data_IF_430422048408
#
_entry.id   IF_430422048408
#
_cell.length_a   1.000
_cell.length_b   1.000
_cell.length_c   1.000
_cell.angle_alpha   90.00
_cell.angle_beta   90.00
_cell.angle_gamma   90.00
#
_symmetry.space_group_name_H-M   'P 1'
#
loop_
_entity.id
_entity.type
_entity.pdbx_description
1 polymer ?
#
# COMPACT_ATOMS: atom_id res chain seq x y z
N UNK A 1 -27.78 -47.61 -17.34
CA UNK A 1 -28.03 -46.03 -17.62
C UNK A 1 -27.95 -45.92 -16.10
N UNK A 2 -27.44 -45.12 -15.56
CA UNK A 2 -27.47 -44.69 -14.12
C UNK A 2 -28.05 -43.31 -14.21
N UNK A 3 -29.40 -43.01 -13.42
CA UNK A 3 -29.55 -41.33 -13.41
C UNK A 3 -28.77 -40.88 -12.76
N UNK A 4 -28.39 -39.71 -12.60
CA UNK A 4 -27.55 -38.77 -12.21
C UNK A 4 -28.96 -37.51 -11.43
N UNK A 5 -28.61 -37.76 -9.71
CA UNK A 5 -29.87 -37.40 -9.14
C UNK A 5 -29.60 -35.55 -9.66
N UNK A 6 -30.73 -34.54 -9.43
CA UNK A 6 -30.73 -33.42 -9.71
C UNK A 6 -29.98 -32.62 -8.96
N UNK A 7 -29.17 -31.71 -9.29
CA UNK A 7 -28.15 -31.09 -8.48
C UNK A 7 -29.53 -29.98 -7.76
N UNK A 8 -29.58 -29.94 -6.45
CA UNK A 8 -30.64 -29.31 -5.38
C UNK A 8 -30.10 -27.60 -5.22
N UNK A 9 -31.36 -27.48 -5.19
CA UNK A 9 -31.38 -25.80 -4.84
C UNK A 9 -30.03 -25.29 -4.79
N UNK A 10 -29.69 -24.26 -4.87
CA UNK A 10 -27.95 -23.56 -5.12
C UNK A 10 -27.82 -22.32 -3.77
N UNK A 11 -27.48 -23.87 -2.67
CA UNK A 11 -27.24 -22.82 -1.34
C UNK A 11 -26.87 -22.03 -1.44
N UNK A 12 -26.72 -20.57 -1.67
CA UNK A 12 -26.18 -19.61 -1.42
C UNK A 12 -24.98 -19.35 -0.48
N UNK A 13 -23.86 -19.62 -0.57
CA UNK A 13 -23.01 -19.47 0.21
C UNK A 13 -22.77 -18.32 1.13
N UNK A 14 -22.68 -18.70 2.35
CA UNK A 14 -22.87 -17.48 3.33
C UNK A 14 -20.85 -17.68 4.33
N UNK A 15 -21.22 -16.89 5.05
CA UNK A 15 -19.93 -16.63 5.95
C UNK A 15 -19.21 -18.14 6.25
N UNK A 16 -20.35 -18.85 6.78
CA UNK A 16 -20.16 -20.01 7.40
C UNK A 16 -19.81 -21.10 6.47
N UNK A 17 -20.11 -20.99 5.84
CA UNK A 17 -19.22 -22.45 4.32
C UNK A 17 -17.82 -21.75 4.49
N UNK A 18 -17.00 -20.51 4.94
CA UNK A 18 -15.83 -20.76 5.11
C UNK A 18 -15.01 -21.38 5.93
N UNK A 19 -14.08 -22.50 5.03
CA UNK A 19 -13.32 -23.06 5.39
C UNK A 19 -11.96 -22.17 6.33
N UNK A 20 -12.07 -22.07 7.70
CA UNK A 20 -11.50 -21.10 8.10
C UNK A 20 -9.86 -22.03 8.58
N UNK A 21 -8.77 -21.19 8.08
CA UNK A 21 -7.24 -22.16 8.08
C UNK A 21 -6.94 -20.67 9.32
N UNK A 22 -6.61 -21.69 10.94
CA UNK A 22 -6.21 -21.26 11.86
C UNK A 22 -4.72 -21.46 11.89
N UNK A 23 -4.11 -21.66 11.23
CA UNK A 23 -2.13 -21.72 10.85
C UNK A 23 -1.86 -20.97 11.36
N UNK A 24 -1.39 -20.60 12.36
CA UNK A 24 -0.72 -19.05 11.98
C UNK A 24 0.19 -18.84 11.05
N UNK A 25 0.43 -17.86 10.38
CA UNK A 25 1.61 -17.42 9.01
C UNK A 25 1.46 -15.87 9.38
N UNK A 26 2.97 -15.59 9.30
CA UNK A 26 2.86 -13.99 9.20
C UNK A 26 2.39 -13.28 7.56
N UNK A 27 1.60 -12.05 8.22
CA UNK A 27 1.17 -10.96 7.76
C UNK A 27 2.10 -10.05 7.21
N UNK A 28 2.44 -9.96 6.20
CA UNK A 28 3.95 -9.55 5.98
C UNK A 28 3.06 -7.94 4.48
N UNK A 29 3.05 -7.16 5.10
CA UNK A 29 2.41 -5.60 4.18
C UNK A 29 3.10 -5.26 3.36
N UNK A 30 2.14 -4.25 2.08
CA UNK A 30 3.42 -3.53 1.31
C UNK A 30 4.19 -2.76 1.25
N UNK A 31 3.91 -1.61 2.82
CA UNK A 31 4.65 -1.00 3.26
C UNK A 31 6.00 -1.44 4.49
N UNK A 32 5.22 -2.40 4.87
CA UNK A 32 6.34 -2.98 5.97
C UNK A 32 7.27 -3.80 4.89
N UNK A 33 6.79 -4.32 4.15
CA UNK A 33 7.87 -4.77 3.18
C UNK A 33 9.08 -4.49 2.45
N UNK A 34 8.59 -2.38 2.33
CA UNK A 34 9.38 -1.67 2.04
C UNK A 34 9.91 -0.78 2.98
N UNK A 35 10.04 -1.37 3.99
CA UNK A 35 10.12 -0.46 5.10
C UNK A 35 11.99 -1.19 4.86
N UNK A 36 13.27 -0.38 5.07
CA UNK A 36 14.49 -0.38 5.73
C UNK A 36 14.19 -0.86 7.41
N UNK A 37 15.27 -1.84 7.93
CA UNK A 37 15.32 -1.40 9.33
C UNK A 37 17.04 -0.99 9.85
N UNK A 38 17.20 -0.71 10.35
CA UNK A 38 18.30 -0.01 10.54
C UNK A 38 19.32 -0.05 9.56
N UNK A 39 18.86 0.78 8.23
CA UNK A 39 19.98 0.72 7.18
C UNK A 39 20.96 1.53 7.18
N UNK A 40 21.86 1.04 5.82
CA UNK A 40 23.54 1.33 6.16
C UNK A 40 22.76 2.38 4.77
N UNK A 41 24.07 3.47 4.43
CA UNK A 41 24.11 4.18 3.27
C UNK A 41 24.07 3.12 2.09
N UNK A 42 24.41 2.05 2.32
CA UNK A 42 24.46 1.38 1.01
C UNK A 42 23.30 0.32 0.76
N UNK A 43 21.91 0.03 1.64
CA UNK A 43 20.61 0.13 1.69
C UNK A 43 20.00 0.57 1.24
N UNK A 44 20.14 2.05 1.53
CA UNK A 44 19.36 3.54 1.24
C UNK A 44 19.74 3.59 -0.68
N UNK A 45 20.83 3.55 -0.66
CA UNK A 45 21.22 3.52 -2.59
C UNK A 45 20.80 2.00 -2.96
N UNK A 46 21.03 0.88 -2.15
CA UNK A 46 20.38 0.00 -3.14
C UNK A 46 18.77 -0.27 -3.33
N UNK A 47 18.25 0.26 -2.18
CA UNK A 47 16.51 -0.09 -2.29
C UNK A 47 16.04 1.09 -3.58
N UNK A 48 16.99 2.27 -3.69
CA UNK A 48 16.81 3.46 -4.48
C UNK A 48 17.15 3.21 -5.65
N UNK A 49 18.15 2.33 -5.99
CA UNK A 49 18.52 1.43 -7.44
C UNK A 49 17.48 0.55 -7.64
N UNK A 50 16.97 -0.62 -6.87
CA UNK A 50 16.10 -1.36 -7.08
C UNK A 50 15.11 -1.77 -6.46
N UNK A 51 13.67 -0.58 -6.81
CA UNK A 51 12.44 -0.65 -6.11
C UNK A 51 11.78 -1.63 -6.45
N UNK A 52 10.90 -2.06 -5.84
CA UNK A 52 9.57 -3.74 -6.16
C UNK A 52 8.75 -2.80 -7.64
N UNK A 53 8.94 -3.77 -8.41
CA UNK A 53 8.04 -3.76 -9.19
C UNK A 53 6.71 -3.43 -8.80
N UNK A 54 5.91 -2.29 -9.42
CA UNK A 54 4.36 -1.78 -9.28
C UNK A 54 3.77 -2.73 -10.12
N UNK A 55 3.76 -3.65 -11.05
CA UNK A 55 2.80 -4.50 -11.68
C UNK A 55 2.85 -5.48 -10.52
N UNK A 56 3.76 -6.00 -9.79
CA UNK A 56 3.24 -7.43 -8.83
C UNK A 56 2.97 -6.89 -7.23
N UNK A 57 3.09 -5.04 -6.58
CA UNK A 57 2.44 -4.62 -6.26
C UNK A 57 0.85 -4.47 -6.37
N UNK A 58 0.70 -3.93 -7.50
CA UNK A 58 -1.06 -4.13 -8.08
C UNK A 58 -1.31 -5.35 -7.90
N UNK A 59 -0.79 -6.41 -8.59
CA UNK A 59 -1.66 -8.05 -8.71
C UNK A 59 -1.97 -8.51 -6.96
N UNK A 60 -0.91 -8.00 -6.05
CA UNK A 60 -1.56 -8.27 -4.85
C UNK A 60 -2.59 -7.33 -4.51
N UNK A 61 -2.57 -5.76 -4.60
CA UNK A 61 -3.62 -5.42 -3.81
C UNK A 61 -5.12 -5.45 -4.72
N UNK A 62 -5.18 -5.72 -6.17
CA UNK A 62 -6.15 -6.35 -6.61
C UNK A 62 -6.63 -8.26 -5.74
N UNK A 63 -5.90 -9.02 -5.51
CA UNK A 63 -6.53 -9.87 -5.14
C UNK A 63 -6.75 -9.28 -3.20
N UNK A 64 -6.48 -8.64 -2.92
CA UNK A 64 -7.27 -8.26 -1.50
C UNK A 64 -8.27 -7.48 -2.02
N UNK A 65 -8.39 -6.83 -2.76
CA UNK A 65 -9.76 -6.27 -3.51
C UNK A 65 -10.92 -7.25 -3.58
N UNK A 66 -10.65 -8.34 -4.81
CA UNK A 66 -11.38 -9.08 -4.59
C UNK A 66 -11.83 -10.24 -3.97
N UNK A 67 -10.77 -10.80 -2.48
CA UNK A 67 -11.16 -11.02 -1.21
C UNK A 67 -12.19 -10.27 -0.47
N UNK A 68 -12.05 -8.81 -1.11
CA UNK A 68 -13.40 -7.94 -0.03
C UNK A 68 -14.60 -7.94 -0.97
N UNK A 69 -14.48 -8.05 -2.15
CA UNK A 69 -15.88 -7.66 -2.80
C UNK A 69 -16.69 -9.66 -2.16
N UNK A 70 -15.61 -10.46 -2.35
CA UNK A 70 -15.75 -12.15 -1.86
C UNK A 70 -17.05 -12.02 -0.54
N UNK A 71 -16.25 -11.52 0.56
CA UNK A 71 -16.47 -11.17 1.27
C UNK A 71 -17.80 -10.53 1.61
N UNK A 72 -17.87 -9.40 0.74
CA UNK A 72 -19.30 -8.67 0.66
C UNK A 72 -20.19 -9.41 0.45
N UNK A 73 -19.73 -10.10 -0.83
CA UNK A 73 -20.78 -10.99 -1.85
C UNK A 73 -21.27 -12.24 -0.84
N UNK A 74 -20.77 -12.86 0.26
CA UNK A 74 -21.08 -13.57 1.49
C UNK A 74 -21.78 -13.24 2.13
N UNK A 75 -21.74 -12.12 3.09
CA UNK A 75 -22.84 -11.16 3.74
C UNK A 75 -23.69 -10.83 3.42
N UNK A 76 -24.24 -10.85 1.59
CA UNK A 76 -25.80 -10.51 1.46
C UNK A 76 -26.36 -12.78 1.49
N UNK A 77 -26.29 -13.31 2.00
CA UNK A 77 -27.09 -14.33 2.34
C UNK A 77 -26.36 -14.56 4.22
N UNK A 78 -25.79 -13.77 5.01
CA UNK A 78 -25.21 -14.33 5.86
C UNK A 78 -26.12 -13.40 6.87
N UNK A 79 -26.33 -13.89 8.20
CA UNK A 79 -27.21 -13.27 9.47
C UNK A 79 -26.14 -12.28 10.16
N UNK A 80 -26.52 -11.10 11.29
CA UNK A 80 -25.79 -10.63 11.71
C UNK A 80 -24.68 -11.37 12.56
N UNK A 81 -24.87 -12.41 13.21
CA UNK A 81 -24.33 -13.04 14.25
C UNK A 81 -22.64 -13.41 12.96
N UNK A 82 -23.19 -14.30 12.15
CA UNK A 82 -21.87 -14.65 10.59
C UNK A 82 -21.35 -13.44 10.83
N UNK A 83 -21.71 -12.10 10.62
CA UNK A 83 -20.96 -11.41 10.08
C UNK A 83 -19.80 -10.30 11.34
N UNK A 84 -20.39 -10.33 12.25
CA UNK A 84 -19.69 -10.35 13.55
C UNK A 84 -18.51 -10.90 13.93
N UNK A 85 -18.54 -12.87 13.71
CA UNK A 85 -17.70 -13.56 13.97
C UNK A 85 -16.53 -13.37 12.82
N UNK A 86 -16.70 -12.88 11.47
CA UNK A 86 -15.73 -12.86 10.53
C UNK A 86 -15.61 -11.87 10.19
N UNK A 87 -16.16 -10.32 10.89
CA UNK A 87 -15.87 -8.84 10.50
C UNK A 87 -13.91 -8.50 10.28
N UNK A 88 -13.28 -9.34 11.70
CA UNK A 88 -12.03 -8.90 11.25
C UNK A 88 -11.04 -9.64 10.35
N UNK A 89 -12.03 -10.53 9.53
CA UNK A 89 -11.23 -10.65 8.06
C UNK A 89 -11.56 -9.96 7.21
N UNK A 90 -12.95 -8.73 6.96
CA UNK A 90 -12.57 -8.00 5.61
C UNK A 90 -12.15 -6.89 6.40
N UNK A 91 -11.99 -6.23 7.85
CA UNK A 91 -11.04 -5.53 7.79
C UNK A 91 -9.57 -5.77 7.97
N UNK A 92 -8.85 -6.88 8.10
CA UNK A 92 -7.70 -6.69 7.53
C UNK A 92 -7.57 -6.39 6.20
N UNK A 93 -8.24 -7.62 5.18
CA UNK A 93 -7.91 -7.71 3.73
C UNK A 93 -8.60 -6.04 3.39
N UNK A 94 -9.23 -6.12 3.91
CA UNK A 94 -9.38 -4.32 3.37
C UNK A 94 -8.45 -3.11 3.82
N UNK A 95 -7.42 -3.42 4.85
CA UNK A 95 -6.30 -2.72 5.40
C UNK A 95 -5.42 -2.98 4.07
N UNK A 96 -5.27 -4.24 4.17
CA UNK A 96 -4.07 -4.98 2.87
C UNK A 96 -4.29 -4.14 1.99
N UNK A 97 -5.22 -3.91 1.43
CA UNK A 97 -5.75 -3.59 0.04
C UNK A 97 -5.40 -2.00 0.06
N UNK A 98 -5.48 -1.49 1.17
CA UNK A 98 -5.27 0.50 1.57
C UNK A 98 -3.81 0.26 1.34
N UNK A 99 -3.19 -0.86 1.87
CA UNK A 99 -1.39 -0.68 1.86
C UNK A 99 -0.91 -1.00 0.43
N UNK A 100 -1.55 -2.11 0.11
CA UNK A 100 -1.11 -1.67 -1.15
C UNK A 100 -1.12 -0.63 -2.48
N UNK A 101 -2.34 -0.26 -2.26
CA UNK A 101 -2.93 1.14 -3.22
C UNK A 101 -1.60 2.20 -2.66
N UNK A 102 -1.65 2.39 -1.17
CA UNK A 102 -0.61 2.87 -0.73
C UNK A 102 1.06 3.33 -1.66
N UNK A 103 1.67 2.18 -1.30
CA UNK A 103 2.77 1.58 -1.59
C UNK A 103 2.36 1.57 -2.99
N UNK A 104 1.43 1.30 -4.09
CA UNK A 104 1.73 1.42 -5.82
C UNK A 104 1.61 3.14 -5.77
N UNK A 105 0.93 4.15 -4.77
CA UNK A 105 1.12 5.27 -4.77
C UNK A 105 2.47 5.87 -4.31
N UNK A 106 3.34 5.36 -3.52
CA UNK A 106 4.58 6.04 -3.35
C UNK A 106 5.51 5.39 -4.00
N UNK A 107 5.89 4.42 -4.75
CA UNK A 107 7.03 4.05 -5.20
C UNK A 107 7.17 4.99 -6.71
N UNK A 108 8.02 5.48 -7.27
CA UNK A 108 8.27 5.92 -8.28
C UNK A 108 8.58 5.35 -9.57
N UNK A 109 7.35 5.35 -10.43
CA UNK A 109 6.94 4.74 -11.66
C UNK A 109 7.96 5.37 -12.72
N UNK A 110 9.29 4.09 -12.92
CA UNK A 110 10.57 4.30 -14.07
C UNK A 110 10.66 4.18 -15.33
N UNK A 111 9.46 3.60 -15.40
CA UNK A 111 9.07 3.00 -16.67
C UNK A 111 7.68 2.84 -16.77
N UNK A 112 7.59 2.39 -18.62
CA UNK A 112 6.47 2.62 -19.53
C UNK A 112 4.88 1.67 -18.63
N UNK A 113 6.01 0.56 -18.15
CA UNK A 113 5.17 -0.64 -17.58
C UNK A 113 4.44 -0.43 -16.47
N UNK A 114 5.51 0.19 -15.44
CA UNK A 114 5.11 0.54 -14.20
C UNK A 114 4.25 1.85 -14.14
N UNK A 115 3.98 3.01 -14.97
CA UNK A 115 3.39 3.82 -14.94
C UNK A 115 1.88 3.24 -15.49
N UNK A 116 1.52 2.15 -16.26
CA UNK A 116 0.46 1.92 -16.77
C UNK A 116 -0.24 1.39 -15.70
N UNK A 117 0.92 0.18 -14.90
CA UNK A 117 0.28 -0.58 -13.67
C UNK A 117 -0.34 0.55 -12.58
N UNK A 118 0.58 2.24 -12.27
CA UNK A 118 0.30 2.52 -11.18
C UNK A 118 -1.31 3.78 -11.37
N UNK A 119 -1.33 3.33 -12.99
CA UNK A 119 -2.21 4.38 -13.53
C UNK A 119 -3.27 3.26 -13.49
N UNK A 120 -3.85 2.11 -13.67
CA UNK A 120 -4.31 1.24 -13.79
C UNK A 120 -4.92 0.84 -11.99
N UNK A 121 -4.32 1.15 -11.33
CA UNK A 121 -4.48 0.79 -9.74
C UNK A 121 -5.33 2.42 -8.97
N UNK A 122 -4.66 3.66 -10.02
CA UNK A 122 -5.36 4.64 -9.59
C UNK A 122 -6.98 5.14 -10.13
N UNK A 123 -7.22 4.10 -11.18
CA UNK A 123 -8.41 4.19 -11.28
C UNK A 123 -9.29 3.24 -11.27
N UNK A 124 -8.80 2.38 -10.37
CA UNK A 124 -9.59 1.52 -9.59
C UNK A 124 -9.56 2.07 -8.01
N UNK A 125 -8.74 3.19 -8.07
CA UNK A 125 -8.84 3.99 -6.39
C UNK A 125 -9.88 4.72 -6.75
N UNK A 126 -10.29 5.52 -7.90
CA UNK A 126 -11.17 6.35 -8.48
C UNK A 126 -12.64 5.54 -8.28
N UNK A 127 -12.81 4.24 -8.90
CA UNK A 127 -14.16 3.58 -9.18
C UNK A 127 -14.99 3.79 -7.35
N UNK A 128 -13.81 3.81 -6.49
CA UNK A 128 -14.18 3.31 -5.48
C UNK A 128 -14.77 4.96 -4.47
N UNK A 129 -14.33 5.83 -5.17
CA UNK A 129 -14.89 7.30 -4.40
C UNK A 129 -16.29 7.90 -5.51
N UNK A 130 -16.50 7.38 -6.47
CA UNK A 130 -17.37 7.83 -7.85
C UNK A 130 -18.99 7.82 -7.01
N UNK A 131 -19.11 7.79 -5.77
CA UNK A 131 -20.64 7.33 -5.12
C UNK A 131 -21.48 8.58 -5.44
N UNK A 132 -21.16 9.71 -5.99
CA UNK A 132 -22.35 10.31 -6.39
C UNK A 132 -22.35 12.03 -5.78
N UNK A 133 -21.40 11.84 -4.91
CA UNK A 133 -21.05 13.28 -4.20
C UNK A 133 -19.27 13.67 -5.03
N UNK A 134 -19.16 14.96 -4.76
CA UNK A 134 -17.91 15.70 -5.03
C UNK A 134 -17.43 15.22 -3.41
N UNK A 135 -16.35 13.86 -4.06
CA UNK A 135 -15.52 13.27 -3.22
C UNK A 135 -14.23 14.44 -3.17
N UNK A 136 -13.90 14.93 -2.07
CA UNK A 136 -12.62 15.57 -1.88
C UNK A 136 -11.14 15.07 -2.17
N UNK A 137 -11.20 13.53 -2.06
CA UNK A 137 -10.09 12.94 -1.58
C UNK A 137 -10.03 11.81 -3.55
N UNK A 138 -11.16 12.72 -4.73
CA UNK A 138 -11.14 12.35 -5.65
C UNK A 138 -9.50 12.96 -6.54
N UNK A 139 -9.30 14.34 -6.29
CA UNK A 139 -8.28 15.06 -7.16
C UNK A 139 -6.98 14.49 -6.46
N UNK A 140 -7.15 14.55 -4.26
CA UNK A 140 -5.91 14.05 -4.26
C UNK A 140 -5.56 12.50 -4.77
N UNK A 141 -6.59 11.35 -5.02
CA UNK A 141 -5.94 10.19 -5.56
C UNK A 141 -5.55 10.70 -7.33
N UNK A 142 -6.42 11.33 -7.54
CA UNK A 142 -5.57 11.81 -8.98
C UNK A 142 -3.83 11.98 -8.97
N UNK A 143 -3.66 13.00 -8.37
CA UNK A 143 -2.42 13.39 -7.62
C UNK A 143 -1.64 12.25 -8.02
N UNK A 144 -1.60 11.47 -6.64
CA UNK A 144 -1.09 10.47 -6.10
C UNK A 144 -0.58 9.12 -6.91
N UNK A 145 -1.50 9.03 -7.91
CA UNK A 145 -1.38 8.06 -8.98
C UNK A 145 -0.94 8.33 -10.39
N UNK A 146 -0.92 9.83 -10.23
CA UNK A 146 -0.32 11.04 -11.86
C UNK A 146 -1.22 10.32 -12.63
N UNK A 147 -2.67 10.54 -12.67
CA UNK A 147 -3.61 10.70 -13.44
C UNK A 147 -3.84 11.64 -14.22
N UNK A 148 -3.40 13.00 -13.63
CA UNK A 148 -3.35 14.66 -13.92
C UNK A 148 -2.59 15.15 -15.34
N UNK A 149 -1.70 14.12 -15.72
CA UNK A 149 -0.74 14.90 -16.60
C UNK A 149 -0.26 14.16 -17.52
N UNK A 150 -1.00 12.91 -18.31
CA UNK A 150 -0.58 12.19 -19.41
C UNK A 150 -1.48 12.28 -20.40
N UNK A 151 -0.73 12.81 -21.62
CA UNK A 151 -0.69 12.63 -22.92
C UNK A 151 -1.58 12.04 -23.52
N UNK A 152 -2.40 11.57 -24.29
CA UNK A 152 -3.39 10.36 -24.68
C UNK A 152 -2.23 9.17 -25.54
N UNK A 153 -1.26 10.32 -26.31
CA UNK A 153 -0.13 9.12 -26.88
C UNK A 153 0.54 8.52 -25.64
N UNK A 154 1.04 8.90 -25.03
CA UNK A 154 1.79 8.70 -23.54
C UNK A 154 1.08 6.75 -23.01
N UNK A 155 0.09 7.65 -22.75
CA UNK A 155 -1.20 6.27 -22.07
C UNK A 155 -0.90 5.26 -23.27
N UNK A 156 -1.43 5.31 -24.44
CA UNK A 156 -1.63 4.25 -25.40
C UNK A 156 0.01 3.62 -25.52
N UNK A 157 1.22 4.53 -25.63
CA UNK A 157 2.47 3.83 -25.67
C UNK A 157 2.67 3.00 -24.28
N UNK A 158 2.50 3.27 -23.09
CA UNK A 158 2.48 2.96 -21.75
C UNK A 158 1.88 1.37 -21.84
N UNK A 159 0.56 1.52 -22.21
CA UNK A 159 -0.24 0.68 -22.35
C UNK A 159 0.46 -0.61 -23.24
N UNK A 160 1.11 -0.34 -24.31
CA UNK A 160 1.31 -0.78 -25.53
C UNK A 160 2.35 -2.02 -24.84
N UNK A 161 3.54 -1.03 -24.41
CA UNK A 161 4.40 -1.88 -23.61
C UNK A 161 4.32 -2.36 -22.46
N UNK A 162 3.20 -2.15 -21.34
CA UNK A 162 2.56 -3.31 -20.84
C UNK A 162 2.30 -4.11 -21.40
N UNK A 163 1.09 -4.24 -22.30
CA UNK A 163 0.67 -5.52 -23.41
C UNK A 163 1.36 -6.12 -24.06
N UNK A 164 3.04 -5.71 -24.26
CA UNK A 164 4.13 -6.35 -24.77
C UNK A 164 5.04 -6.99 -23.78
N UNK A 165 4.71 -7.33 -22.50
CA UNK A 165 5.47 -7.60 -21.54
C UNK A 165 5.28 -8.75 -21.59
N UNK A 166 7.00 -9.59 -21.15
CA UNK A 166 6.75 -10.83 -20.94
C UNK A 166 6.16 -11.10 -19.13
N UNK A 167 5.84 -12.13 -18.84
CA UNK A 167 4.83 -12.65 -18.20
C UNK A 167 5.83 -12.48 -16.65
N UNK A 168 7.34 -13.19 -16.73
CA UNK A 168 8.40 -13.19 -16.02
C UNK A 168 9.36 -12.12 -16.02
N UNK A 169 9.13 -11.08 -16.44
CA UNK A 169 9.65 -9.60 -16.48
C UNK A 169 9.51 -8.83 -15.12
N UNK A 170 8.82 -9.39 -14.13
CA UNK A 170 8.15 -9.10 -13.18
C UNK A 170 9.18 -9.48 -12.10
N UNK A 171 10.34 -9.74 -11.74
CA UNK A 171 10.94 -10.46 -10.72
C UNK A 171 12.08 -9.75 -9.42
N UNK A 172 10.85 -8.93 -8.55
CA UNK A 172 11.03 -8.19 -7.97
C UNK A 172 9.91 -7.72 -7.04
N UNK A 173 10.03 -9.08 -6.22
CA UNK A 173 9.26 -9.05 -5.29
C UNK A 173 9.75 -8.32 -3.98
N UNK A 174 8.71 -7.47 -3.05
CA UNK A 174 8.76 -6.48 -2.17
C UNK A 174 8.83 -7.67 -1.26
N UNK A 175 7.98 -8.79 -1.10
CA UNK A 175 8.17 -9.42 0.36
C UNK A 175 7.44 -9.15 0.99
N UNK A 176 6.30 -8.43 0.33
CA UNK A 176 4.57 -8.99 0.53
C UNK A 176 4.02 -9.78 0.73
N UNK A 177 3.44 -10.69 1.51
CA UNK A 177 2.42 -11.63 1.87
C UNK A 177 0.93 -11.21 1.13
N UNK A 178 0.52 -12.60 0.62
CA UNK A 178 -0.63 -12.68 -0.18
C UNK A 178 -0.86 -13.77 0.96
N UNK A 179 -2.33 -12.89 0.93
CA UNK A 179 -3.59 -13.42 1.62
C UNK A 179 -4.82 -13.73 1.73
N UNK A 180 -5.92 -14.81 2.19
CA UNK A 180 -7.38 -14.56 1.35
C UNK A 180 -8.07 -14.64 3.18
N UNK A 181 -9.11 -14.54 2.67
CA UNK A 181 -10.36 -14.13 4.07
C UNK A 181 -10.10 -15.93 5.11
N UNK A 182 -9.98 -16.74 4.32
CA UNK A 182 -9.61 -18.05 5.54
C UNK A 182 -9.16 -17.81 6.25
N UNK A 183 -7.97 -17.33 6.19
CA UNK A 183 -6.69 -16.96 7.38
C UNK A 183 -6.99 -16.64 8.52
N UNK A 184 -8.11 -16.52 9.13
CA UNK A 184 -8.29 -15.90 10.17
C UNK A 184 -8.12 -15.48 11.08
N UNK A 185 -7.08 -16.48 12.10
CA UNK A 185 -5.88 -16.19 12.85
C UNK A 185 -4.51 -15.50 12.66
N UNK A 186 -3.93 -15.40 11.38
CA UNK A 186 -2.66 -14.27 10.59
C UNK A 186 -3.32 -12.94 10.55
N UNK A 187 -4.54 -12.89 9.77
CA UNK A 187 -5.37 -11.63 10.33
C UNK A 187 -5.81 -10.95 10.97
N UNK A 188 -6.20 -11.43 12.01
CA UNK A 188 -6.23 -10.73 13.50
C UNK A 188 -5.29 -10.66 13.81
N UNK A 189 -3.93 -11.47 14.10
CA UNK A 189 -2.78 -10.96 14.61
C UNK A 189 -2.10 -9.86 13.63
N UNK A 190 -2.16 -9.47 12.58
CA UNK A 190 -2.06 -8.53 11.46
C UNK A 190 -2.65 -7.68 12.18
N UNK A 191 -4.08 -6.92 12.52
CA UNK A 191 -4.64 -5.99 13.16
C UNK A 191 -4.05 -5.80 14.41
N UNK A 192 -3.74 -6.41 15.28
CA UNK A 192 -3.39 -6.58 16.68
C UNK A 192 -2.31 -6.12 16.81
N UNK A 193 -1.05 -6.52 15.55
CA UNK A 193 0.56 -6.47 15.66
C UNK A 193 0.85 -5.62 15.07
N UNK A 194 0.17 -3.76 14.75
CA UNK A 194 0.40 -2.75 14.17
C UNK A 194 1.61 -2.20 15.12
N UNK A 195 3.14 -1.45 14.76
CA UNK A 195 4.05 -0.93 15.43
C UNK A 195 3.13 0.46 15.93
N UNK A 196 3.30 0.83 17.29
CA UNK A 196 2.95 2.17 17.90
C UNK A 196 3.16 3.33 17.46
N UNK A 197 3.23 4.49 17.58
CA UNK A 197 3.43 5.94 17.11
C UNK A 197 4.26 5.91 17.19
N UNK A 198 4.84 6.11 18.26
CA UNK A 198 6.37 6.41 18.46
C UNK A 198 7.55 5.28 18.10
N UNK A 199 7.36 4.14 17.65
CA UNK A 199 7.97 3.33 16.67
C UNK A 199 8.24 3.81 15.48
N UNK A 200 7.12 4.37 14.80
CA UNK A 200 7.36 4.80 13.53
C UNK A 200 7.80 6.27 13.37
N UNK A 201 6.95 6.93 14.22
CA UNK A 201 7.60 8.25 14.05
C UNK A 201 9.32 8.41 14.28
N UNK A 202 9.82 7.33 15.29
CA UNK A 202 11.05 7.30 15.18
C UNK A 202 12.08 6.86 14.49
N UNK A 203 11.05 6.34 13.36
CA UNK A 203 11.51 5.81 12.03
C UNK A 203 12.00 6.92 11.21
N UNK A 204 10.17 7.46 10.72
CA UNK A 204 10.58 8.72 10.07
C UNK A 204 11.25 9.52 10.45
N UNK A 205 11.73 10.33 11.31
CA UNK A 205 13.06 10.86 12.34
C UNK A 205 14.20 10.47 11.53
N UNK A 206 14.69 9.21 12.07
CA UNK A 206 15.92 8.35 11.16
C UNK A 206 16.33 8.60 10.02
N UNK A 207 14.99 8.67 9.41
CA UNK A 207 14.98 8.32 7.53
C UNK A 207 15.69 10.31 6.94
N UNK A 208 15.02 10.89 7.96
CA UNK A 208 14.60 12.15 7.42
C UNK A 208 15.98 12.46 7.84
N UNK A 209 17.17 11.89 9.47
CA UNK A 209 18.26 12.76 9.62
C UNK A 209 19.11 12.00 8.77
N UNK A 210 19.02 10.77 8.34
CA UNK A 210 19.90 10.04 7.27
C UNK A 210 19.89 11.30 6.04
N UNK A 211 18.56 11.40 5.16
CA UNK A 211 18.39 12.53 4.21
C UNK A 211 19.12 13.70 4.10
N UNK A 212 19.34 13.92 5.00
CA UNK A 212 19.93 15.59 5.87
C UNK A 212 21.09 15.53 5.28
N UNK A 213 21.65 14.13 6.42
CA UNK A 213 23.34 13.96 6.44
C UNK A 213 23.80 13.77 5.22
N UNK A 214 22.82 12.85 3.87
CA UNK A 214 23.56 12.63 2.84
C UNK A 214 23.66 13.96 1.82
N UNK A 215 22.41 14.67 1.63
CA UNK A 215 22.50 16.02 1.32
C UNK A 215 23.52 17.35 1.73
N UNK A 216 24.11 16.92 3.01
CA UNK A 216 25.22 18.23 3.30
C UNK A 216 26.50 16.86 2.68
N UNK A 217 26.70 15.81 2.71
CA UNK A 217 28.10 15.33 2.35
C UNK A 217 27.97 15.11 0.79
N UNK A 218 26.68 15.62 -0.28
CA UNK A 218 26.94 16.00 -1.86
C UNK A 218 27.53 17.40 -1.67
N UNK A 219 27.22 18.10 -0.92
CA UNK A 219 27.49 19.60 -0.83
C UNK A 219 28.75 19.98 -0.25
N UNK A 220 29.02 19.22 0.61
CA UNK A 220 30.07 19.88 1.23
C UNK A 220 31.61 18.83 1.36
N UNK A 221 31.63 17.70 0.53
CA UNK A 221 32.85 16.39 0.90
C UNK A 221 32.95 16.29 -0.78
N UNK A 222 34.42 16.62 -0.89
CA UNK A 222 34.76 16.24 -2.38
C UNK A 222 34.75 14.73 -2.64
N UNK A 223 33.53 14.66 -3.09
CA UNK A 223 33.28 13.00 -3.84
C UNK A 223 33.27 12.67 -5.17
N UNK A 224 33.95 11.69 -5.37
CA UNK A 224 34.54 11.78 -6.61
C UNK A 224 33.20 11.09 -7.45
N UNK A 225 32.71 11.04 -8.61
CA UNK A 225 31.35 10.90 -9.37
C UNK A 225 30.97 9.49 -9.07
N UNK A 226 31.10 8.65 -9.14
CA UNK A 226 30.60 7.21 -8.33
C UNK A 226 29.81 7.28 -7.39
N UNK A 227 30.97 8.45 -5.60
CA UNK A 227 30.48 8.37 -4.79
C UNK A 227 29.26 9.45 -4.66
N UNK A 228 29.54 10.32 -5.69
CA UNK A 228 28.34 11.41 -5.38
C UNK A 228 27.00 10.32 -6.38
N UNK A 229 26.97 10.06 -6.92
CA UNK A 229 25.92 9.30 -8.33
C UNK A 229 25.13 8.68 -6.60
N UNK A 230 25.93 7.40 -5.80
CA UNK A 230 25.78 6.57 -4.74
C UNK A 230 25.38 7.68 -3.30
N UNK A 231 25.65 8.20 -3.47
CA UNK A 231 25.17 9.48 -1.98
C UNK A 231 23.51 9.77 -2.40
N UNK A 232 23.95 10.25 -3.99
CA UNK A 232 22.14 10.73 -4.36
C UNK A 232 21.22 9.80 -4.30
N UNK A 233 21.68 8.25 -4.76
CA UNK A 233 20.90 7.19 -4.49
C UNK A 233 20.77 7.08 -2.77
N UNK A 234 21.69 6.94 -2.29
CA UNK A 234 21.43 7.04 -1.04
C UNK A 234 20.37 7.90 0.00
N UNK A 235 20.72 9.31 -0.86
CA UNK A 235 19.24 10.17 -0.15
C UNK A 235 18.44 9.85 -0.65
N UNK A 236 17.67 10.23 -1.34
CA UNK A 236 16.77 9.30 -2.54
C UNK A 236 15.98 8.19 -1.76
N UNK A 237 16.75 7.13 -1.48
CA UNK A 237 16.50 6.34 -0.60
C UNK A 237 15.79 6.05 0.88
N UNK A 238 16.60 7.52 1.29
CA UNK A 238 16.03 7.75 2.87
C UNK A 238 14.88 8.93 2.60
N UNK A 239 15.08 9.64 1.86
CA UNK A 239 13.59 10.09 1.73
C UNK A 239 12.48 8.85 1.62
N UNK A 240 12.31 8.22 0.71
CA UNK A 240 10.87 7.19 0.31
C UNK A 240 11.24 6.85 1.30
N UNK A 241 11.93 6.03 2.18
CA UNK A 241 12.20 5.67 3.55
C UNK A 241 11.11 6.32 4.60
N UNK A 242 11.35 7.74 4.36
CA UNK A 242 10.77 8.50 5.30
C UNK A 242 9.38 8.62 5.19
N UNK A 243 8.93 8.86 4.01
CA UNK A 243 7.64 9.24 3.21
C UNK A 243 6.62 7.87 3.33
N UNK A 244 7.68 6.63 3.15
CA UNK A 244 6.76 5.25 4.16
C UNK A 244 6.68 5.00 5.52
N UNK A 245 7.62 5.47 6.25
CA UNK A 245 6.86 5.66 7.94
C UNK A 245 6.12 6.51 7.97
N UNK A 246 5.99 7.63 7.43
CA UNK A 246 4.87 8.89 7.41
C UNK A 246 3.99 8.09 7.33
N UNK A 247 3.50 7.26 5.93
CA UNK A 247 2.26 7.28 5.58
C UNK A 247 1.64 5.72 6.49
N UNK A 248 2.64 4.74 6.65
CA UNK A 248 2.23 4.00 7.92
C UNK A 248 1.72 4.31 9.44
N UNK A 249 2.29 5.68 9.45
CA UNK A 249 2.26 6.35 10.59
C UNK A 249 0.63 6.98 10.38
N UNK A 250 0.45 7.54 9.58
CA UNK A 250 -0.92 8.00 9.04
C UNK A 250 -2.21 7.34 8.77
N UNK A 251 -1.95 5.48 8.52
CA UNK A 251 -2.43 5.01 8.58
C UNK A 251 -2.94 4.22 9.85
N UNK A 252 -2.15 3.61 10.41
CA UNK A 252 -2.32 3.05 11.85
C UNK A 252 -2.44 4.39 13.12
N UNK A 253 -2.16 5.29 13.13
CA UNK A 253 -2.60 6.47 14.00
C UNK A 253 -2.62 7.95 13.43
N UNK A 254 -3.93 7.85 12.40
CA UNK A 254 -4.24 8.81 12.05
C UNK A 254 -4.33 10.30 13.00
N UNK A 255 -4.56 10.23 14.35
CA UNK A 255 -4.72 11.26 15.44
C UNK A 255 -3.32 12.01 15.45
N UNK A 256 -2.14 10.99 15.34
CA UNK A 256 -1.11 12.08 15.40
C UNK A 256 -0.11 12.70 14.28
N UNK A 257 -0.17 13.71 14.50
CA UNK A 257 0.46 14.85 13.50
C UNK A 257 2.14 14.50 13.54
N UNK A 258 2.48 14.28 12.18
CA UNK A 258 4.03 14.08 12.42
C UNK A 258 4.96 16.03 12.43
N UNK A 259 3.71 16.53 12.19
CA UNK A 259 4.07 18.15 12.17
C UNK A 259 4.37 19.24 12.85
N UNK A 260 3.91 18.09 14.39
CA UNK A 260 4.33 18.30 15.61
C UNK A 260 6.18 18.33 15.71
N UNK A 261 6.63 17.40 15.02
CA UNK A 261 8.07 17.50 15.31
C UNK A 261 9.15 18.58 14.02
N UNK A 262 9.89 19.13 14.69
CA UNK A 262 10.37 20.21 13.59
C UNK A 262 10.88 19.85 12.40
N UNK A 263 11.80 18.92 12.12
CA UNK A 263 12.26 18.14 11.50
C UNK A 263 11.19 17.77 10.05
N UNK A 264 9.95 16.99 10.54
CA UNK A 264 8.89 16.36 10.23
C UNK A 264 7.97 17.91 9.19
N UNK A 265 7.85 18.74 10.26
CA UNK A 265 7.14 19.64 9.77
C UNK A 265 7.81 21.20 8.70
N UNK A 266 9.57 20.54 8.33
CA UNK A 266 9.98 21.42 6.49
C UNK A 266 9.96 20.20 6.27
N UNK A 267 10.49 19.09 6.17
CA UNK A 267 10.83 17.63 5.48
C UNK A 267 8.91 17.28 4.28
N UNK A 268 8.17 17.07 5.23
CA UNK A 268 6.69 17.14 4.80
C UNK A 268 6.02 17.82 3.38
N UNK A 269 6.31 18.99 4.10
CA UNK A 269 5.68 19.94 2.80
C UNK A 269 6.92 19.97 1.58
N UNK A 270 8.32 19.36 1.67
CA UNK A 270 9.33 19.48 0.72
C UNK A 270 9.23 18.09 -0.06
N UNK A 271 7.96 17.11 0.47
CA UNK A 271 8.08 16.03 -0.89
C UNK A 271 7.39 16.51 -2.10
N UNK A 272 7.21 15.53 -3.40
CA UNK A 272 6.88 16.01 -4.37
C UNK A 272 5.00 15.96 -3.78
N UNK A 273 4.65 16.12 -4.73
CA UNK A 273 2.71 16.65 -4.84
C UNK A 273 1.82 15.15 -4.71
N UNK A 274 2.69 13.90 -6.05
CA UNK A 274 2.06 12.59 -5.70
C UNK A 274 2.31 12.04 -3.94
N UNK A 275 3.29 12.41 -3.51
CA UNK A 275 4.01 11.62 -1.97
C UNK A 275 2.95 12.58 -1.59
N UNK A 276 2.84 13.54 -0.90
CA UNK A 276 2.00 14.47 -0.12
C UNK A 276 0.46 13.80 -0.71
N UNK A 277 -0.03 14.03 -1.66
CA UNK A 277 -1.15 13.37 -1.99
C UNK A 277 -1.50 11.92 -0.97
N UNK A 278 -0.20 11.12 -1.33
CA UNK A 278 -0.63 9.71 -0.45
C UNK A 278 -0.69 9.92 0.93
N UNK A 279 0.26 10.61 1.11
CA UNK A 279 0.36 10.84 2.76
C UNK A 279 -0.74 11.50 3.22
N UNK A 280 -1.51 12.05 2.33
CA UNK A 280 -3.09 12.95 2.75
C UNK A 280 -4.26 11.35 2.74
N UNK A 281 -4.49 10.32 1.56
CA UNK A 281 -4.93 9.00 1.28
C UNK A 281 -4.37 8.29 2.87
N UNK A 282 -3.24 8.40 3.14
CA UNK A 282 -3.09 7.44 3.89
C UNK A 282 -3.81 8.00 5.54
N UNK A 283 -4.11 9.06 5.53
CA UNK A 283 -4.61 9.50 6.86
C UNK A 283 -5.84 9.45 6.12
N UNK A 284 -6.99 10.12 5.34
CA UNK A 284 -8.01 9.38 5.35
C UNK A 284 -8.71 8.44 5.48
N UNK A 285 -8.08 7.25 4.41
CA UNK A 285 -7.78 5.95 4.52
C UNK A 285 -8.05 5.59 6.29
N UNK A 286 -6.73 5.77 7.22
CA UNK A 286 -6.28 5.61 8.68
C UNK A 286 -7.43 5.78 9.47
N UNK A 287 -8.36 7.17 9.19
CA UNK A 287 -9.72 7.47 9.81
C UNK A 287 -10.80 6.35 9.85
N UNK A 288 -10.85 6.55 8.00
CA UNK A 288 -12.15 5.59 7.90
C UNK A 288 -11.79 4.14 8.25
N UNK A 289 -10.57 3.19 8.54
CA UNK A 289 -10.53 2.22 9.26
C UNK A 289 -10.51 2.08 10.48
N UNK A 290 -10.38 2.80 11.54
CA UNK A 290 -10.51 3.47 12.87
C UNK A 290 -12.04 3.40 13.25
N UNK A 291 -12.50 4.21 12.30
CA UNK A 291 -14.03 4.56 12.81
C UNK A 291 -14.98 3.00 12.47
N UNK A 292 -14.26 2.39 11.59
CA UNK A 292 -15.08 1.25 11.16
C UNK A 292 -14.65 0.07 12.53
N UNK A 293 -13.47 -0.21 12.80
CA UNK A 293 -13.07 -0.74 13.78
C UNK A 293 -13.91 -0.66 15.50
N UNK A 294 -13.74 0.69 15.32
CA UNK A 294 -14.66 0.85 16.54
C UNK A 294 -16.21 1.22 16.22
N UNK A 295 -16.75 0.89 15.54
CA UNK A 295 -18.26 0.20 15.07
C UNK A 295 -17.99 -1.11 15.38
N UNK A 296 -16.96 -1.86 15.65
CA UNK A 296 -16.89 -3.46 15.85
C UNK A 296 -15.92 -3.75 16.53
N UNK A 297 -15.88 -3.81 18.04
CA UNK A 297 -14.45 -4.03 18.71
C UNK A 297 -14.83 -5.04 19.03
N UNK A 298 -13.79 -6.23 19.28
CA UNK A 298 -13.18 -7.47 18.76
C UNK A 298 -12.23 -7.65 20.53
#
# INVERSE_FOLDING_TARGET
>A
MTIRQPHGPNTAATLSSLTIDNRPSLVIDELDALALHEPTRADYAAFAMNLPAIPALTRRTKHHAEETARFIALVGDSSRAQFNDHALQLFAVARLNVVGSLAVALIPARNAVARHAKREQGHAVLGTLEDGVENELYEVAQIAFGLDRAEAAEIAADAIAYAGRKADDQSRDSGATMHSIEQRAALAQYLIGQPDADTLLAQALRHCEMEQRFAASIVGDDLGPEEHSRTEAARFGAHLQMIIALARLRLTHPEVDPDDHPALKKAVPEASAPEQAALILAQQHGRHLEAMMAKHPF
#
